data_IF_526053684309
#
_entry.id   IF_526053684309
#
_cell.length_a   1.000
_cell.length_b   1.000
_cell.length_c   1.000
_cell.angle_alpha   90.00
_cell.angle_beta   90.00
_cell.angle_gamma   90.00
#
_symmetry.space_group_name_H-M   'P 1'
#
loop_
_entity.id
_entity.type
_entity.pdbx_description
1 polymer ?
#
# COMPACT_ATOMS: atom_id res chain seq x y z
N UNK A 1 -8.36 -36.79 2.92
CA UNK A 1 -9.13 -35.92 4.05
C UNK A 1 -8.91 -34.48 3.42
N UNK A 2 -9.58 -33.42 2.60
CA UNK A 2 -8.93 -32.41 1.60
C UNK A 2 -9.76 -31.37 1.59
N UNK A 3 -11.38 -32.19 1.34
CA UNK A 3 -12.63 -31.58 0.83
C UNK A 3 -13.05 -30.25 1.61
N UNK A 4 -13.09 -30.45 2.98
CA UNK A 4 -13.59 -28.90 3.66
C UNK A 4 -12.88 -28.08 3.74
N UNK A 5 -11.54 -27.88 3.42
CA UNK A 5 -10.55 -26.75 3.72
C UNK A 5 -10.80 -26.08 2.42
N UNK A 6 -10.88 -26.34 0.97
CA UNK A 6 -10.89 -26.26 -0.08
C UNK A 6 -12.12 -25.52 -0.22
N UNK A 7 -13.49 -26.48 0.58
CA UNK A 7 -14.81 -25.03 0.10
C UNK A 7 -15.07 -24.18 1.11
N UNK A 8 -13.89 -24.60 2.64
CA UNK A 8 -14.11 -23.37 3.45
C UNK A 8 -13.57 -21.94 2.68
N UNK A 9 -12.15 -22.13 2.26
CA UNK A 9 -11.34 -21.21 1.20
C UNK A 9 -11.84 -20.47 0.42
N UNK A 10 -13.00 -21.35 -0.25
CA UNK A 10 -13.89 -20.57 -1.67
C UNK A 10 -15.41 -19.43 -0.90
N UNK A 11 -15.37 -19.97 0.58
CA UNK A 11 -16.90 -19.23 1.22
C UNK A 11 -16.46 -18.43 1.98
N UNK A 12 -14.84 -18.05 2.30
CA UNK A 12 -13.83 -17.25 3.17
C UNK A 12 -13.07 -16.26 2.30
N UNK A 13 -13.38 -15.26 1.68
CA UNK A 13 -12.45 -14.19 0.82
C UNK A 13 -12.16 -13.87 2.37
N UNK A 14 -10.47 -13.56 2.66
CA UNK A 14 -9.91 -12.51 3.17
C UNK A 14 -10.17 -11.66 2.75
N UNK A 15 -10.21 -10.33 3.18
CA UNK A 15 -10.31 -9.03 2.94
C UNK A 15 -9.72 -8.04 3.79
N UNK A 16 -8.95 -7.31 3.45
CA UNK A 16 -8.23 -6.17 4.51
C UNK A 16 -8.98 -5.36 4.61
N UNK A 17 -8.97 -4.81 5.74
CA UNK A 17 -9.44 -3.55 6.35
C UNK A 17 -8.36 -1.99 6.51
N UNK A 18 -8.10 -0.84 5.94
CA UNK A 18 -7.53 0.24 6.68
C UNK A 18 -8.17 0.74 7.67
N UNK A 19 -7.45 1.42 8.81
CA UNK A 19 -7.84 2.00 9.65
C UNK A 19 -6.63 3.12 10.05
N UNK A 20 -6.78 4.00 10.36
CA UNK A 20 -6.37 5.45 11.56
C UNK A 20 -6.20 5.28 12.94
N UNK A 21 -5.14 5.04 13.85
CA UNK A 21 -4.94 5.05 14.98
C UNK A 21 -5.21 6.67 15.34
N UNK A 22 -6.24 7.02 16.34
CA UNK A 22 -7.42 8.13 16.49
C UNK A 22 -5.78 9.29 17.52
N UNK A 23 -4.94 8.03 18.23
CA UNK A 23 -4.31 8.96 19.72
C UNK A 23 -2.51 8.54 19.15
N UNK A 24 -2.04 8.71 17.65
CA UNK A 24 -1.07 8.95 17.58
C UNK A 24 0.14 8.12 18.22
N UNK A 25 1.64 8.23 18.31
CA UNK A 25 2.31 7.45 18.67
C UNK A 25 2.56 7.76 20.10
N UNK A 26 2.15 8.29 20.81
CA UNK A 26 1.87 8.60 22.16
C UNK A 26 0.55 7.63 21.98
N UNK A 27 -0.49 7.50 21.86
CA UNK A 27 -1.55 6.30 22.54
C UNK A 27 -0.68 5.05 21.75
N UNK A 28 0.08 4.78 21.16
CA UNK A 28 0.71 3.35 20.91
C UNK A 28 1.72 3.24 21.91
N UNK A 29 2.45 4.23 22.59
CA UNK A 29 3.88 3.89 23.56
C UNK A 29 2.90 3.92 24.50
N UNK A 30 1.83 4.06 24.65
CA UNK A 30 1.10 4.17 25.86
C UNK A 30 0.43 2.89 26.75
N UNK A 31 -0.49 2.93 27.54
CA UNK A 31 -0.93 1.26 27.87
C UNK A 31 -1.64 0.39 27.54
N UNK A 32 -1.65 0.48 25.92
CA UNK A 32 -1.68 -0.72 24.76
C UNK A 32 -3.22 -0.78 24.45
N UNK A 33 -3.72 0.08 24.35
CA UNK A 33 -5.36 0.61 24.32
C UNK A 33 -5.33 1.76 23.44
N UNK A 34 -5.48 1.40 21.89
CA UNK A 34 -5.93 2.70 21.10
C UNK A 34 -7.14 2.70 20.66
N UNK A 35 -7.76 3.58 20.43
CA UNK A 35 -9.33 3.59 19.19
C UNK A 35 -8.96 3.40 17.96
N UNK A 36 -9.11 2.42 16.92
CA UNK A 36 -9.01 2.61 15.71
C UNK A 36 -10.21 3.06 14.70
N UNK A 37 -9.75 4.56 14.03
CA UNK A 37 -10.56 4.62 12.95
C UNK A 37 -11.02 4.07 11.92
N UNK A 38 -11.95 2.96 11.50
CA UNK A 38 -12.01 2.24 10.26
C UNK A 38 -12.24 2.95 9.16
N UNK A 39 -11.69 2.64 8.28
CA UNK A 39 -11.70 3.39 6.40
C UNK A 39 -13.39 2.80 6.34
N UNK A 40 -13.91 3.69 6.05
CA UNK A 40 -15.41 3.50 5.11
C UNK A 40 -15.27 3.07 3.42
N UNK A 41 -15.11 1.79 2.85
CA UNK A 41 -15.24 1.69 1.73
C UNK A 41 -16.29 1.44 1.62
N UNK A 42 -17.01 2.36 0.34
CA UNK A 42 -17.87 1.84 -0.94
C UNK A 42 -17.73 0.70 -1.52
N UNK A 43 -16.79 0.38 -1.46
CA UNK A 43 -16.62 -0.88 -2.55
C UNK A 43 -16.68 -2.20 -2.17
N UNK A 44 -17.41 -3.23 -2.84
CA UNK A 44 -17.57 -4.61 -2.29
C UNK A 44 -16.88 -5.83 -3.14
N UNK A 45 -16.33 -5.32 -4.02
CA UNK A 45 -15.56 -6.18 -5.69
C UNK A 45 -13.96 -6.15 -5.01
N UNK A 46 -13.43 -5.32 -4.11
CA UNK A 46 -12.45 -4.97 -4.15
C UNK A 46 -12.09 -4.87 -2.23
N UNK A 47 -10.50 -5.39 -1.80
CA UNK A 47 -9.99 -4.64 -0.80
C UNK A 47 -8.68 -3.95 -1.05
N UNK A 48 -8.44 -3.44 -0.02
CA UNK A 48 -7.30 -2.67 -0.06
C UNK A 48 -6.01 -2.82 1.38
N UNK A 49 -4.75 -2.78 0.92
CA UNK A 49 -3.89 -3.19 2.02
C UNK A 49 -2.64 -2.27 2.09
N UNK A 50 -1.38 -2.84 2.75
CA UNK A 50 -0.45 -1.93 2.56
C UNK A 50 -0.21 -0.32 2.64
N UNK A 51 -1.02 0.57 3.65
CA UNK A 51 -1.08 1.75 3.10
C UNK A 51 -0.06 2.47 3.65
N UNK A 52 0.56 3.55 2.82
CA UNK A 52 1.24 4.53 2.59
C UNK A 52 0.92 5.93 2.40
N UNK A 53 0.98 6.78 3.37
CA UNK A 53 0.42 8.05 3.15
C UNK A 53 1.34 8.77 2.26
N UNK A 54 1.12 9.30 1.56
CA UNK A 54 1.24 10.04 0.47
C UNK A 54 1.19 11.79 0.67
N UNK A 55 -0.29 12.39 1.29
CA UNK A 55 -0.18 13.77 2.01
C UNK A 55 -1.51 13.52 2.69
N UNK A 56 -1.49 14.69 3.39
CA UNK A 56 -2.58 14.80 4.40
C UNK A 56 -2.65 16.52 4.52
N UNK A 57 -3.89 16.72 3.79
CA UNK A 57 -4.43 18.32 4.02
C UNK A 57 -5.61 18.57 5.09
N UNK A 58 -5.78 19.69 5.22
CA UNK A 58 -7.38 20.07 6.33
C UNK A 58 -8.19 18.84 5.84
N UNK A 59 -8.76 18.60 4.81
CA UNK A 59 -10.14 17.95 4.52
C UNK A 59 -9.59 16.65 4.25
N UNK A 60 -8.37 16.05 3.49
CA UNK A 60 -8.62 15.05 3.13
C UNK A 60 -6.90 14.16 3.58
N UNK A 61 -6.75 12.96 3.89
CA UNK A 61 -5.48 12.03 3.43
C UNK A 61 -5.78 11.30 2.45
N UNK A 62 -4.60 11.18 2.27
CA UNK A 62 -4.34 10.96 0.46
C UNK A 62 -3.30 9.37 0.76
N UNK A 63 -3.63 8.15 0.56
CA UNK A 63 -3.19 6.92 0.66
C UNK A 63 -2.42 6.50 -0.63
N UNK A 64 -1.47 6.04 -0.86
CA UNK A 64 -0.82 4.80 -1.93
C UNK A 64 -1.45 3.62 -0.67
N UNK A 65 -1.69 2.41 -1.47
CA UNK A 65 -2.13 0.82 -1.42
C UNK A 65 -1.99 0.28 -2.17
N UNK A 66 -2.02 -1.39 -1.94
CA UNK A 66 -2.29 -2.25 -2.49
C UNK A 66 -3.90 -2.36 -2.99
N UNK A 67 -4.43 -2.42 -4.16
CA UNK A 67 -5.95 -2.64 -4.58
C UNK A 67 -5.77 -3.96 -5.49
N UNK A 68 -6.68 -4.51 -4.78
CA UNK A 68 -6.84 -6.11 -4.71
C UNK A 68 -8.11 -6.24 -5.30
N UNK A 69 -8.38 -6.94 -6.87
CA UNK A 69 -10.11 -6.90 -6.99
C UNK A 69 -10.65 -7.76 -6.90
N UNK A 70 -11.82 -8.82 -6.50
CA UNK A 70 -11.77 -10.42 -6.74
C UNK A 70 -12.35 -11.06 -8.01
N UNK A 71 -12.64 -10.10 -8.75
CA UNK A 71 -12.13 -10.19 -10.27
C UNK A 71 -11.60 -11.16 -11.35
N UNK A 72 -10.34 -9.72 -10.84
CA UNK A 72 -8.81 -10.01 -11.05
C UNK A 72 -7.81 -10.06 -10.06
N UNK A 73 -7.49 -10.92 -9.60
CA UNK A 73 -7.13 -11.80 -8.48
C UNK A 73 -5.51 -11.45 -8.66
N UNK A 74 -5.06 -9.92 -8.57
CA UNK A 74 -3.79 -9.49 -8.55
C UNK A 74 -4.03 -7.89 -8.42
N UNK A 75 -2.43 -7.56 -7.33
CA UNK A 75 -2.99 -6.29 -6.63
C UNK A 75 -2.02 -5.15 -7.37
N UNK A 76 -2.82 -4.14 -7.70
CA UNK A 76 -2.27 -2.58 -8.78
C UNK A 76 -2.33 -2.18 -6.93
N UNK A 77 -1.33 -0.87 -7.59
CA UNK A 77 -1.26 0.50 -7.08
C UNK A 77 -1.93 1.43 -7.10
N UNK A 78 -2.93 1.52 -5.85
CA UNK A 78 -3.91 2.91 -6.01
C UNK A 78 -3.42 4.10 -5.06
N UNK A 79 -3.91 5.27 -5.47
CA UNK A 79 -4.27 6.48 -4.82
C UNK A 79 -5.42 6.04 -4.31
N UNK A 80 -5.58 6.22 -2.81
CA UNK A 80 -6.89 6.30 -2.66
C UNK A 80 -7.33 8.07 -1.75
N UNK A 81 -8.37 8.99 -1.70
CA UNK A 81 -8.35 9.79 -1.28
C UNK A 81 -9.85 9.69 0.12
N UNK A 82 -9.39 10.18 1.37
CA UNK A 82 -10.67 9.86 2.29
C UNK A 82 -10.66 11.25 2.66
N UNK A 83 -11.59 11.10 2.97
CA UNK A 83 -12.08 12.65 3.88
C UNK A 83 -11.76 12.19 5.09
N UNK A 84 -11.10 13.15 5.67
CA UNK A 84 -10.21 12.94 6.99
C UNK A 84 -11.63 13.16 8.71
N UNK A 85 -12.85 13.59 8.10
CA UNK A 85 -13.79 13.50 9.39
C UNK A 85 -14.40 12.61 9.47
N UNK A 86 -15.15 11.65 7.91
CA UNK A 86 -16.10 10.81 7.98
C UNK A 86 -15.08 9.57 7.85
N UNK A 87 -14.13 9.68 7.57
CA UNK A 87 -13.09 7.90 7.35
C UNK A 87 -13.50 7.86 5.74
N UNK A 88 -14.31 8.29 5.15
CA UNK A 88 -15.07 7.37 3.79
C UNK A 88 -13.91 7.87 2.67
N UNK A 89 -13.86 6.55 1.54
CA UNK A 89 -13.25 6.66 0.66
C UNK A 89 -14.22 7.65 -0.60
N UNK A 90 -13.29 8.89 -0.56
CA UNK A 90 -14.30 9.74 -1.84
C UNK A 90 -13.69 9.63 -3.17
N UNK A 91 -12.45 8.86 -2.96
CA UNK A 91 -11.76 8.99 -4.45
C UNK A 91 -11.03 7.67 -4.66
N UNK A 92 -11.04 7.09 -5.86
CA UNK A 92 -10.05 5.82 -5.74
C UNK A 92 -10.06 6.28 -7.47
N UNK A 93 -8.50 6.35 -7.53
CA UNK A 93 -7.81 6.00 -8.79
C UNK A 93 -5.82 4.96 -8.74
N UNK A 94 -6.09 4.31 -10.22
CA UNK A 94 -4.99 3.10 -9.95
C UNK A 94 -4.37 3.78 -11.11
N UNK A 95 -3.01 4.00 -10.08
CA UNK A 95 -2.02 5.15 -10.75
C UNK A 95 -0.87 3.96 -11.21
N UNK A 96 -0.58 2.53 -10.53
CA UNK A 96 0.44 1.51 -12.09
C UNK A 96 -0.42 0.14 -11.52
N UNK A 97 -0.42 -0.42 -13.02
CA UNK A 97 -0.71 -1.42 -12.81
C UNK A 97 0.12 -2.59 -14.02
N UNK A 98 0.26 -3.56 -13.46
CA UNK A 98 1.69 -4.47 -14.38
C UNK A 98 1.07 -5.56 -14.72
N UNK A 99 1.81 -6.51 -15.18
CA UNK A 99 1.12 -7.55 -15.60
C UNK A 99 1.07 -8.64 -14.38
N UNK A 100 2.03 -8.17 -13.49
CA UNK A 100 2.19 -9.66 -12.40
C UNK A 100 1.86 -8.37 -11.17
N UNK A 101 1.67 -9.39 -9.95
CA UNK A 101 0.89 -8.30 -8.79
C UNK A 101 1.96 -7.45 -8.21
N UNK A 102 1.55 -6.50 -7.89
CA UNK A 102 2.23 -5.17 -7.51
C UNK A 102 1.51 -5.28 -5.54
N UNK A 103 2.30 -4.89 -4.66
CA UNK A 103 1.94 -4.35 -3.38
C UNK A 103 2.69 -3.49 -3.10
N UNK A 104 2.48 -3.27 -1.47
CA UNK A 104 3.25 -2.55 -0.17
C UNK A 104 4.19 -1.67 -1.65
N UNK A 105 3.55 -0.36 -1.87
CA UNK A 105 3.76 0.86 -2.14
C UNK A 105 4.66 1.57 -1.37
N UNK A 106 6.25 1.19 -1.19
CA UNK A 106 6.72 2.06 -0.17
C UNK A 106 7.09 3.97 -1.04
N UNK A 107 7.10 4.55 -0.06
CA UNK A 107 7.30 5.85 -0.58
C UNK A 107 8.91 6.86 -0.23
N UNK A 108 9.27 7.05 -1.25
CA UNK A 108 10.67 8.15 -0.66
C UNK A 108 10.68 9.48 -1.41
N UNK A 109 11.06 10.44 -0.26
CA UNK A 109 11.00 11.41 -0.62
C UNK A 109 12.17 11.88 -0.70
N UNK A 110 12.74 12.34 -2.02
CA UNK A 110 14.09 12.94 -2.52
C UNK A 110 14.34 14.37 -3.08
N UNK A 111 14.66 15.62 -2.64
CA UNK A 111 15.22 16.20 -3.68
C UNK A 111 13.56 17.29 -4.09
N UNK A 112 12.56 17.30 -3.21
CA UNK A 112 11.36 17.73 -3.86
C UNK A 112 10.38 16.72 -4.51
N UNK A 113 10.88 15.65 -5.04
CA UNK A 113 10.04 14.36 -5.36
C UNK A 113 9.88 13.65 -4.69
N UNK A 114 9.04 12.80 -5.26
CA UNK A 114 7.95 11.64 -4.55
C UNK A 114 8.45 10.38 -5.55
N UNK A 115 9.37 9.76 -4.84
CA UNK A 115 9.07 8.17 -5.70
C UNK A 115 8.53 7.18 -4.98
N UNK A 116 7.72 5.90 -5.43
CA UNK A 116 7.49 4.73 -5.26
C UNK A 116 7.94 3.68 -5.31
N UNK A 117 8.34 2.37 -5.09
CA UNK A 117 8.38 1.34 -5.35
C UNK A 117 8.42 0.36 -4.58
N UNK A 118 7.18 0.02 -5.63
CA UNK A 118 6.26 -1.40 -5.02
C UNK A 118 6.98 -2.40 -5.07
N UNK A 119 6.79 -3.07 -4.02
CA UNK A 119 6.65 -5.02 -4.28
C UNK A 119 5.93 -5.52 -5.51
N UNK A 120 6.93 -5.77 -6.06
CA UNK A 120 6.80 -7.07 -7.59
C UNK A 120 7.39 -8.17 -7.61
N UNK A 121 7.39 -9.42 -6.58
CA UNK A 121 8.41 -9.98 -6.13
C UNK A 121 7.67 -11.47 -7.09
N UNK A 122 6.62 -11.26 -8.00
CA UNK A 122 6.19 -11.83 -8.84
C UNK A 122 7.12 -11.73 -10.30
N UNK A 123 7.39 -10.51 -10.45
CA UNK A 123 7.60 -9.95 -11.87
C UNK A 123 9.33 -10.21 -11.55
N UNK A 124 9.81 -10.73 -10.33
CA UNK A 124 11.61 -10.79 -10.17
C UNK A 124 12.07 -9.36 -10.07
N UNK A 125 11.68 -8.26 -9.88
CA UNK A 125 11.84 -6.62 -10.11
C UNK A 125 11.61 -6.27 -8.72
N UNK A 126 12.71 -5.04 -8.30
CA UNK A 126 12.08 -4.10 -7.70
C UNK A 126 12.74 -2.98 -8.41
N UNK A 127 11.35 -2.27 -8.93
CA UNK A 127 11.36 -0.95 -9.60
C UNK A 127 11.15 0.33 -9.19
N UNK A 128 11.58 1.27 -9.57
CA UNK A 128 11.70 2.53 -9.11
C UNK A 128 10.63 3.34 -9.74
N UNK A 129 10.00 4.15 -9.44
CA UNK A 129 8.92 4.86 -10.01
C UNK A 129 8.98 6.68 -9.24
N UNK A 130 8.70 7.57 -10.49
CA UNK A 130 8.42 9.04 -9.74
C UNK A 130 7.33 9.13 -9.99
N UNK A 131 6.25 9.68 -8.95
CA UNK A 131 4.91 10.18 -8.88
C UNK A 131 4.71 11.55 -9.34
N UNK A 132 4.52 11.24 -10.69
CA UNK A 132 3.97 12.46 -11.39
C UNK A 132 2.07 12.99 -11.13
N UNK A 133 2.16 13.97 -10.29
CA UNK A 133 1.04 14.12 -9.65
C UNK A 133 -0.02 15.15 -10.76
N UNK A 134 0.62 15.91 -11.91
CA UNK A 134 -0.21 16.39 -12.26
C UNK A 134 -0.77 15.47 -13.48
N UNK A 135 -0.98 13.89 -14.10
CA UNK A 135 -1.09 13.06 -14.36
C UNK A 135 -1.49 12.45 -13.02
N UNK A 136 -1.48 12.21 -12.08
CA UNK A 136 -1.23 11.02 -10.73
C UNK A 136 -1.24 9.72 -11.73
N UNK A 137 -0.33 9.53 -11.77
CA UNK A 137 -0.03 8.49 -12.39
C UNK A 137 1.95 7.52 -11.84
N UNK A 138 2.16 6.89 -11.85
CA UNK A 138 3.71 6.48 -11.48
C UNK A 138 4.35 6.29 -12.59
N UNK A 139 5.54 6.71 -12.99
CA UNK A 139 6.26 6.69 -14.15
C UNK A 139 7.52 5.81 -13.79
N UNK A 140 8.42 5.07 -14.40
CA UNK A 140 9.07 4.28 -14.29
C UNK A 140 10.51 4.98 -14.50
N UNK A 141 11.34 5.00 -13.24
CA UNK A 141 12.66 5.65 -13.47
C UNK A 141 13.63 4.77 -13.33
N UNK A 142 13.73 3.56 -12.76
CA UNK A 142 15.27 2.56 -13.00
C UNK A 142 15.02 1.56 -12.51
N UNK A 143 15.31 0.18 -12.41
CA UNK A 143 15.23 -1.24 -11.58
C UNK A 143 16.16 -0.75 -10.49
N UNK A 144 15.78 -0.98 -9.02
CA UNK A 144 16.69 -0.78 -7.67
C UNK A 144 17.45 -2.42 -8.04
N UNK A 145 16.40 -3.47 -7.88
CA UNK A 145 17.18 -4.54 -7.36
C UNK A 145 16.53 -5.53 -8.74
N UNK A 146 17.51 -6.73 -9.39
CA UNK A 146 16.74 -7.59 -10.27
C UNK A 146 17.07 -9.06 -9.61
N UNK A 147 16.22 -9.13 -9.21
CA UNK A 147 15.76 -10.19 -7.46
C UNK A 147 14.20 -10.41 -7.42
N UNK A 148 14.34 -11.79 -7.12
CA UNK A 148 12.95 -12.03 -6.42
C UNK A 148 13.02 -11.75 -4.86
N UNK A 149 12.22 -10.19 -4.47
CA UNK A 149 12.73 -9.92 -2.88
C UNK A 149 11.37 -9.43 -2.31
N UNK A 150 11.18 -9.46 -1.39
CA UNK A 150 9.70 -8.98 -0.41
C UNK A 150 10.11 -8.12 0.65
N UNK A 151 8.88 -7.46 0.68
CA UNK A 151 8.84 -6.65 1.80
C UNK A 151 10.09 -5.26 2.27
N UNK A 152 10.50 -4.84 1.32
CA UNK A 152 11.28 -4.24 1.02
C UNK A 152 11.59 -2.78 1.18
N UNK A 153 12.60 -2.47 2.77
CA UNK A 153 12.31 -1.07 3.29
C UNK A 153 13.90 -0.06 3.25
N UNK A 154 13.33 1.09 2.86
CA UNK A 154 14.48 1.84 2.65
C UNK A 154 14.90 2.92 3.92
N UNK A 155 15.66 2.61 5.19
CA UNK A 155 15.60 3.56 5.92
C UNK A 155 17.04 3.96 6.44
N UNK A 156 17.45 5.25 6.95
CA UNK A 156 18.77 5.16 7.44
C UNK A 156 19.23 4.84 8.48
N UNK A 157 20.27 4.34 8.40
CA UNK A 157 21.19 3.89 9.97
C UNK A 157 22.61 4.18 9.56
N UNK A 158 23.10 4.62 10.76
CA UNK A 158 24.56 5.68 11.06
C UNK A 158 24.92 6.71 9.31
N UNK A 159 23.79 7.49 9.26
CA UNK A 159 23.79 8.54 7.97
C UNK A 159 24.30 8.05 6.73
N UNK A 160 23.75 6.35 6.86
CA UNK A 160 23.60 5.55 5.57
C UNK A 160 22.36 5.05 4.67
N UNK A 161 21.74 5.34 3.86
CA UNK A 161 20.89 4.41 3.68
C UNK A 161 21.27 3.41 3.00
N UNK A 162 20.38 2.28 4.25
CA UNK A 162 20.12 0.73 3.79
C UNK A 162 18.49 0.57 3.13
N UNK A 163 18.79 -0.72 2.34
CA UNK A 163 17.83 -1.14 2.19
C UNK A 163 17.35 -2.77 2.87
N UNK A 164 16.74 -3.03 3.66
CA UNK A 164 16.23 -4.79 3.90
C UNK A 164 15.34 -4.62 3.35
N UNK A 165 15.28 -6.60 2.92
CA UNK A 165 14.31 -6.86 2.61
C UNK A 165 14.37 -8.40 2.34
N UNK A 166 13.44 -9.19 2.20
CA UNK A 166 13.15 -10.73 2.52
C UNK A 166 13.68 -11.53 1.52
N UNK A 167 14.38 -12.47 1.36
CA UNK A 167 14.40 -13.23 0.14
C UNK A 167 14.34 -14.88 0.49
N UNK A 168 14.00 -15.70 -0.22
CA UNK A 168 13.54 -16.90 -0.27
C UNK A 168 14.75 -17.73 0.10
#
# INVERSE_FOLDING_TARGET
MSFPKRLYQKIVSSSWQLGFIRDGLEGVLSDGFFSVNWVKSPYKDRWFADPFILDVTEDNIYLLVEEFRYKYPKGRIAKLTIDRQSFEIIDLKIILEEDTHLSFPNILRRDGKIYVYPENANGGKLNLYEYDEANEKLVFVQTICDDVIWDSCITELFGKKQMFTAHR
#
